data_IF_847629964964
#
_entry.id   IF_847629964964
#
_cell.length_a   1.000
_cell.length_b   1.000
_cell.length_c   1.000
_cell.angle_alpha   90.00
_cell.angle_beta   90.00
_cell.angle_gamma   90.00
#
_symmetry.space_group_name_H-M   'P 1'
#
loop_
_entity.id
_entity.type
_entity.pdbx_description
1 polymer ?
#
# COMPACT_ATOMS: atom_id res chain seq x y z
N UNK A 1 23.34 2.79 -5.45
CA UNK A 1 21.94 2.67 -5.60
C UNK A 1 21.73 1.77 -6.41
N UNK A 2 22.26 1.74 -7.77
CA UNK A 2 21.87 0.73 -8.88
C UNK A 2 21.27 -0.45 -8.04
N UNK A 3 22.39 -1.33 -7.86
CA UNK A 3 22.43 -2.57 -6.81
C UNK A 3 20.76 -2.88 -6.16
N UNK A 4 20.89 -1.68 -5.03
CA UNK A 4 19.77 -1.81 -4.31
C UNK A 4 18.40 -2.02 -5.15
N UNK A 5 17.91 -0.92 -5.89
CA UNK A 5 16.88 -0.82 -6.73
C UNK A 5 16.74 -1.87 -7.46
N UNK A 6 17.33 -2.76 -7.65
CA UNK A 6 17.46 -3.94 -8.87
C UNK A 6 16.62 -5.01 -7.97
N UNK A 7 16.49 -4.66 -6.41
CA UNK A 7 16.14 -5.90 -5.52
C UNK A 7 14.68 -5.54 -5.38
N UNK A 8 14.07 -4.42 -5.71
CA UNK A 8 12.93 -3.95 -5.43
C UNK A 8 11.55 -4.28 -6.63
N UNK A 9 10.84 -5.21 -5.92
CA UNK A 9 10.60 -6.00 -6.94
C UNK A 9 8.61 -4.74 -6.98
N UNK A 10 8.50 -4.67 -8.51
CA UNK A 10 6.88 -4.38 -8.75
C UNK A 10 5.70 -5.08 -8.45
N UNK A 11 4.70 -4.79 -7.45
CA UNK A 11 3.89 -5.99 -7.22
C UNK A 11 2.69 -5.33 -8.29
N UNK A 12 1.84 -6.53 -9.11
CA UNK A 12 0.59 -6.27 -9.83
C UNK A 12 -0.71 -6.31 -8.94
N UNK A 13 -1.24 -5.28 -8.15
CA UNK A 13 -2.25 -5.83 -6.69
C UNK A 13 -3.65 -5.15 -7.35
N UNK A 14 -4.87 -5.19 -6.35
CA UNK A 14 -6.13 -4.21 -6.31
C UNK A 14 -5.92 -4.09 -4.75
N UNK A 15 -6.69 -2.63 -4.72
CA UNK A 15 -7.10 -2.18 -3.73
C UNK A 15 -8.03 -2.89 -3.07
N UNK A 16 -8.48 -2.96 -1.83
CA UNK A 16 -10.11 -4.48 -1.14
C UNK A 16 -10.58 -2.64 -1.14
N UNK A 17 -10.10 -1.59 -1.16
CA UNK A 17 -11.41 -0.02 -0.63
C UNK A 17 -11.49 0.02 -2.74
N UNK A 18 -12.83 -0.26 -3.31
CA UNK A 18 -12.72 -0.04 -4.32
C UNK A 18 -13.11 1.47 -4.60
N UNK A 19 -13.57 2.32 -3.45
CA UNK A 19 -13.03 3.95 -3.60
C UNK A 19 -12.23 4.61 -4.55
N UNK A 20 -10.74 3.62 -3.78
CA UNK A 20 -9.35 4.06 -4.02
C UNK A 20 -9.52 3.35 -5.53
N UNK A 21 -10.20 2.84 -5.83
CA UNK A 21 -10.02 2.12 -7.00
C UNK A 21 -10.70 2.15 -8.12
N UNK A 22 -11.12 3.75 -8.76
CA UNK A 22 -11.87 3.86 -10.16
C UNK A 22 -11.91 2.91 -11.63
N UNK A 23 -10.97 1.91 -11.68
CA UNK A 23 -11.03 0.69 -12.40
C UNK A 23 -10.89 -0.27 -11.73
N UNK A 24 -11.56 -1.93 -12.34
CA UNK A 24 -11.39 -3.42 -11.76
C UNK A 24 -10.27 -3.94 -12.54
N UNK A 25 -9.14 -2.99 -13.14
CA UNK A 25 -7.80 -3.65 -13.54
C UNK A 25 -6.83 -3.30 -12.03
N UNK A 26 -5.99 -4.54 -12.34
CA UNK A 26 -5.16 -4.06 -11.72
C UNK A 26 -3.83 -3.54 -11.48
N UNK A 27 -3.81 -2.55 -10.06
CA UNK A 27 -2.81 -1.26 -10.62
C UNK A 27 -0.91 -2.23 -10.32
N UNK A 28 -0.16 -1.73 -10.94
CA UNK A 28 1.42 -1.68 -10.01
C UNK A 28 1.57 -0.83 -9.43
N UNK A 29 2.47 -1.16 -8.45
CA UNK A 29 3.19 -0.61 -7.66
C UNK A 29 3.97 -1.25 -6.79
N UNK A 30 4.21 -0.94 -5.28
CA UNK A 30 5.30 -1.80 -4.41
C UNK A 30 4.49 -2.45 -2.96
N UNK A 31 4.72 -3.41 -2.45
CA UNK A 31 4.36 -3.93 -0.87
C UNK A 31 5.44 -3.03 -0.20
N UNK A 32 5.05 -2.39 0.66
CA UNK A 32 5.81 -1.58 1.50
C UNK A 32 7.05 -1.95 2.64
N UNK A 33 6.31 -3.59 2.88
CA UNK A 33 7.04 -4.33 3.71
C UNK A 33 7.90 -5.04 2.87
N UNK A 34 7.91 -5.39 1.49
CA UNK A 34 8.62 -5.71 0.54
C UNK A 34 9.93 -4.77 0.79
N UNK A 35 9.57 -3.63 0.21
CA UNK A 35 10.33 -2.18 -0.24
C UNK A 35 11.08 -1.88 1.34
N UNK A 36 10.72 -2.15 2.22
CA UNK A 36 10.97 -2.27 3.80
C UNK A 36 12.34 -2.95 3.88
N UNK A 37 12.76 -4.18 3.52
CA UNK A 37 13.88 -4.95 3.13
C UNK A 37 14.71 -4.57 2.86
N UNK A 38 14.46 -3.93 1.32
CA UNK A 38 16.00 -2.95 0.60
C UNK A 38 16.07 -1.58 1.20
N UNK A 39 14.83 -1.13 1.33
CA UNK A 39 14.98 0.45 1.98
C UNK A 39 14.29 0.82 2.71
N UNK A 40 14.61 0.34 4.19
CA UNK A 40 14.02 0.61 5.32
C UNK A 40 13.52 2.14 5.49
N UNK A 41 14.60 2.99 5.42
CA UNK A 41 13.92 4.31 5.07
C UNK A 41 12.92 5.30 4.29
N UNK A 42 12.75 4.13 3.42
CA UNK A 42 11.35 4.57 1.91
C UNK A 42 9.67 4.30 3.01
N UNK A 43 10.24 3.44 4.04
CA UNK A 43 8.67 3.04 4.62
C UNK A 43 8.91 3.67 6.20
N UNK A 44 7.17 4.63 5.90
CA UNK A 44 7.24 4.92 7.79
C UNK A 44 5.69 4.39 8.06
N UNK A 45 5.59 4.19 9.25
CA UNK A 45 4.81 3.40 10.64
C UNK A 45 4.20 4.65 10.95
N UNK A 46 2.42 4.44 10.83
CA UNK A 46 1.84 5.44 11.19
C UNK A 46 0.41 4.99 11.74
N UNK A 47 -0.38 5.40 12.39
CA UNK A 47 -1.53 4.62 12.68
C UNK A 47 -3.08 5.37 12.05
N UNK A 48 -3.28 4.27 10.89
CA UNK A 48 -4.61 4.72 10.00
C UNK A 48 -5.70 3.87 10.18
N UNK A 49 -6.52 4.24 9.90
CA UNK A 49 -8.20 3.32 9.81
C UNK A 49 -7.70 2.14 8.41
N UNK A 50 -7.88 0.88 8.78
CA UNK A 50 -7.81 0.23 7.67
C UNK A 50 -9.24 -0.35 7.45
N UNK A 51 -9.53 -0.82 5.59
CA UNK A 51 -10.83 -1.17 5.83
C UNK A 51 -10.91 -2.52 5.57
N UNK A 52 -10.80 -3.03 6.81
CA UNK A 52 -11.23 -4.36 7.08
C UNK A 52 -12.65 -5.24 7.54
N UNK A 53 -13.61 -3.86 7.49
CA UNK A 53 -14.97 -4.38 7.46
C UNK A 53 -16.04 -4.53 6.54
N UNK A 54 -16.23 -2.87 5.93
CA UNK A 54 -16.62 -2.92 4.94
C UNK A 54 -18.21 -3.09 4.61
N UNK A 55 -18.84 -3.20 5.46
CA UNK A 55 -20.36 -3.68 6.06
C UNK A 55 -21.48 -2.45 7.14
N UNK A 56 -22.24 -2.92 6.53
CA UNK A 56 -23.44 -1.97 7.50
C UNK A 56 -23.72 -2.55 8.41
N UNK A 57 -24.29 -1.70 9.60
CA UNK A 57 -24.41 -1.76 10.92
C UNK A 57 -25.45 -0.96 11.11
N UNK A 58 -26.27 -1.92 11.41
CA UNK A 58 -27.93 -1.61 11.94
C UNK A 58 -27.96 -0.84 13.72
N UNK A 59 -28.34 -0.10 13.96
CA UNK A 59 -28.62 0.30 15.59
C UNK A 59 -29.93 -0.16 16.20
N UNK A 60 -29.97 -0.95 17.15
CA UNK A 60 -31.07 -1.28 17.88
C UNK A 60 -30.77 -0.90 19.76
N UNK A 61 -31.14 -0.27 20.22
CA UNK A 61 -30.97 -0.03 21.08
C UNK A 61 -29.51 0.31 22.22
N UNK A 62 -29.15 0.87 21.17
CA UNK A 62 -27.36 1.82 21.39
C UNK A 62 -26.57 0.57 20.98
N UNK A 63 -26.97 -0.63 20.77
CA UNK A 63 -26.14 -1.90 20.20
C UNK A 63 -26.17 -1.92 19.07
N UNK A 64 -24.80 -1.85 18.28
CA UNK A 64 -24.50 -1.47 17.12
C UNK A 64 -24.76 -3.13 16.50
N UNK A 65 -25.33 -4.20 15.54
CA UNK A 65 -25.30 -5.09 14.74
C UNK A 65 -24.68 -5.05 13.27
N UNK A 66 -24.15 -6.00 13.39
CA UNK A 66 -23.09 -5.99 12.21
C UNK A 66 -24.28 -6.91 11.22
N UNK A 67 -24.56 -6.70 9.70
CA UNK A 67 -25.02 -7.12 9.15
C UNK A 67 -24.45 -8.27 8.64
N UNK A 68 -25.09 -9.66 8.64
CA UNK A 68 -24.77 -11.12 8.05
C UNK A 68 -24.01 -11.09 6.79
N UNK A 69 -24.86 -10.12 5.87
CA UNK A 69 -24.35 -9.91 4.30
C UNK A 69 -22.31 -9.21 4.56
N UNK A 70 -21.72 -10.15 4.62
CA UNK A 70 -20.53 -9.33 4.91
C UNK A 70 -19.75 -9.64 3.75
N UNK A 71 -18.99 -8.35 3.14
CA UNK A 71 -17.97 -9.16 2.10
C UNK A 71 -16.74 -10.47 2.88
N UNK A 72 -16.32 -10.86 1.57
CA UNK A 72 -14.89 -11.82 1.35
C UNK A 72 -14.09 -11.26 2.11
N UNK A 73 -14.07 -9.88 2.36
CA UNK A 73 -12.69 -9.04 2.12
C UNK A 73 -12.91 -8.91 4.26
N UNK A 74 -13.88 -9.29 4.67
CA UNK A 74 -14.13 -8.67 6.46
C UNK A 74 -13.15 -9.79 7.31
N UNK A 75 -11.95 -8.87 7.83
CA UNK A 75 -11.22 -9.56 8.86
C UNK A 75 -10.96 -8.66 10.21
N UNK A 76 -12.32 -7.59 9.98
CA UNK A 76 -12.42 -7.20 11.54
C UNK A 76 -12.47 -8.41 12.91
N UNK A 77 -11.69 -8.21 14.10
CA UNK A 77 -11.98 -9.12 14.86
C UNK A 77 -12.29 -8.15 16.08
N UNK A 78 -13.52 -8.21 16.76
CA UNK A 78 -13.66 -7.24 17.78
C UNK A 78 -14.02 -7.50 19.08
N UNK A 79 -12.73 -5.88 19.19
CA UNK A 79 -12.25 -6.15 20.78
C UNK A 79 -12.82 -4.72 21.91
N UNK A 80 -12.65 -4.62 22.90
CA UNK A 80 -12.75 -3.40 24.00
C UNK A 80 -11.59 -2.80 23.65
N UNK A 81 -11.95 -1.57 23.10
CA UNK A 81 -11.26 -0.45 23.52
C UNK A 81 -10.68 -0.41 21.55
N UNK A 82 -11.06 -1.11 20.77
CA UNK A 82 -11.09 -1.30 19.77
C UNK A 82 -11.52 0.42 18.97
N UNK A 83 -10.64 0.95 18.54
CA UNK A 83 -11.17 2.31 18.19
C UNK A 83 -11.24 1.94 16.27
N UNK A 84 -12.80 2.40 16.04
CA UNK A 84 -13.53 2.15 14.57
C UNK A 84 -14.07 2.98 13.97
N UNK A 85 -13.90 3.08 12.71
CA UNK A 85 -14.62 4.40 11.59
C UNK A 85 -15.52 4.06 10.98
N UNK A 86 -16.86 4.72 11.27
CA UNK A 86 -18.41 4.67 10.69
C UNK A 86 -18.62 5.75 9.72
N UNK A 87 -18.82 5.76 8.90
CA UNK A 87 -20.04 6.16 7.82
C UNK A 87 -21.32 6.97 7.66
N UNK A 88 -22.11 8.10 8.27
CA UNK A 88 -23.56 8.05 7.93
C UNK A 88 -23.85 8.04 6.90
N UNK A 89 -25.41 8.10 6.65
CA UNK A 89 -26.05 8.28 5.11
C UNK A 89 -25.66 9.63 4.41
N UNK A 90 -24.98 10.61 5.62
CA UNK A 90 -24.74 11.83 4.33
C UNK A 90 -22.76 11.60 4.11
N UNK A 91 -22.16 10.48 4.25
CA UNK A 91 -20.75 10.21 4.42
C UNK A 91 -19.93 10.28 5.26
N UNK A 92 -20.42 11.53 6.54
CA UNK A 92 -19.90 11.84 7.37
C UNK A 92 -19.05 10.77 8.12
N UNK A 93 -17.57 11.03 8.69
CA UNK A 93 -16.85 10.71 9.03
C UNK A 93 -16.93 10.36 11.05
N UNK A 94 -17.26 9.28 11.36
CA UNK A 94 -17.57 8.92 12.89
C UNK A 94 -16.00 7.93 13.38
N UNK A 95 -15.78 9.03 13.93
CA UNK A 95 -14.62 7.72 14.90
C UNK A 95 -15.16 7.10 16.29
N UNK A 96 -15.65 6.30 16.79
CA UNK A 96 -15.95 5.58 17.86
C UNK A 96 -15.12 4.59 18.35
N UNK A 97 -14.93 4.38 19.61
CA UNK A 97 -14.29 3.57 20.18
C UNK A 97 -15.61 2.17 20.98
N UNK A 98 -15.19 0.93 20.60
CA UNK A 98 -16.21 -0.15 21.03
C UNK A 98 -15.65 -0.12 23.18
N UNK A 99 -16.81 -0.32 23.49
CA UNK A 99 -17.23 -0.18 24.83
C UNK A 99 -17.10 -1.57 25.51
N UNK A 100 -18.01 -1.97 24.68
CA UNK A 100 -18.69 -3.30 25.06
C UNK A 100 -18.86 -4.80 24.15
N UNK A 101 -18.41 -5.78 23.79
CA UNK A 101 -18.99 -6.99 23.34
C UNK A 101 -19.81 -7.81 23.76
N UNK A 102 -21.36 -7.82 22.58
CA UNK A 102 -22.21 -8.90 23.61
C UNK A 102 -22.31 -9.92 22.84
N UNK A 103 -21.41 -10.24 21.26
CA UNK A 103 -20.90 -11.57 20.88
C UNK A 103 -20.56 -11.11 19.74
N UNK A 104 -19.97 -11.84 18.37
CA UNK A 104 -19.32 -11.91 17.42
C UNK A 104 -19.83 -10.86 16.29
N UNK A 105 -20.99 -10.39 16.51
CA UNK A 105 -21.79 -9.24 15.74
C UNK A 105 -22.33 -8.12 16.67
N UNK A 106 -22.94 -7.69 17.61
CA UNK A 106 -23.37 -7.07 18.30
C UNK A 106 -22.21 -6.57 19.87
N UNK A 107 -22.04 -5.58 19.54
CA UNK A 107 -21.84 -4.67 20.34
C UNK A 107 -21.91 -3.09 20.12
N UNK A 108 -21.35 -2.16 21.79
CA UNK A 108 -21.56 -0.69 21.56
C UNK A 108 -20.23 0.04 21.67
N UNK A 109 -20.70 1.18 21.33
CA UNK A 109 -19.61 2.36 21.33
C UNK A 109 -19.99 3.49 22.17
N UNK A 110 -18.69 4.55 22.62
CA UNK A 110 -18.73 5.42 23.12
C UNK A 110 -18.92 6.68 22.60
N UNK A 111 -19.92 6.35 21.82
CA UNK A 111 -20.84 7.43 20.95
C UNK A 111 -22.43 7.32 20.69
N UNK A 112 -23.03 8.44 20.70
CA UNK A 112 -25.03 8.56 20.56
C UNK A 112 -24.40 8.41 19.20
N UNK A 113 -25.11 7.15 18.90
CA UNK A 113 -25.23 7.75 17.18
C UNK A 113 -26.89 7.56 17.21
N UNK A 114 -27.18 8.59 16.14
CA UNK A 114 -28.68 9.19 16.15
C UNK A 114 -29.67 8.56 14.80
N UNK A 115 -28.61 7.85 13.99
CA UNK A 115 -29.35 7.24 12.72
C UNK A 115 -29.04 5.68 13.15
N UNK A 116 -30.27 5.21 12.79
CA UNK A 116 -30.72 3.55 12.42
C UNK A 116 -29.67 2.78 11.92
N UNK A 117 -28.50 3.27 10.72
CA UNK A 117 -27.87 2.54 10.07
C UNK A 117 -26.25 3.68 9.97
N UNK A 118 -25.59 3.15 9.90
CA UNK A 118 -24.15 3.17 9.56
C UNK A 118 -23.51 2.28 8.40
N UNK A 119 -22.01 2.83 7.80
CA UNK A 119 -21.28 1.84 7.45
C UNK A 119 -19.83 2.06 7.80
N UNK A 120 -19.43 0.69 8.31
CA UNK A 120 -18.46 0.38 9.06
C UNK A 120 -17.24 0.06 8.18
N UNK A 121 -16.45 1.32 8.04
CA UNK A 121 -15.19 1.05 7.22
C UNK A 121 -14.07 0.03 7.84
N UNK A 122 -14.15 0.28 9.24
CA UNK A 122 -12.82 -0.73 9.40
C UNK A 122 -12.42 -0.21 11.15
N UNK A 123 -11.19 -0.75 11.58
CA UNK A 123 -10.18 -0.26 12.48
C UNK A 123 -9.04 0.21 12.40
N UNK A 124 -9.04 1.03 13.39
CA UNK A 124 -7.17 1.93 13.30
C UNK A 124 -6.41 0.70 14.04
N UNK A 125 -5.51 0.86 12.75
CA UNK A 125 -4.10 -0.14 12.77
C UNK A 125 -2.87 1.00 13.34
N UNK A 126 -2.58 0.74 14.42
CA UNK A 126 -0.67 1.48 14.82
C UNK A 126 0.49 1.32 14.07
N UNK A 127 0.03 0.11 13.54
CA UNK A 127 1.56 -0.20 12.14
C UNK A 127 1.38 0.11 11.03
N UNK A 128 0.49 0.73 10.69
CA UNK A 128 0.11 0.73 9.05
C UNK A 128 1.45 1.11 8.43
N UNK A 129 2.08 0.42 7.48
CA UNK A 129 2.70 0.87 6.63
C UNK A 129 2.61 1.71 5.37
N UNK A 130 3.51 2.91 5.43
CA UNK A 130 3.40 3.67 4.49
C UNK A 130 4.53 4.00 3.73
N UNK A 131 4.55 3.78 2.62
CA UNK A 131 5.49 3.84 1.55
C UNK A 131 5.81 5.24 0.95
N UNK A 132 7.17 6.03 1.22
CA UNK A 132 7.04 7.32 0.60
C UNK A 132 7.74 6.96 -0.71
N UNK A 133 6.96 7.35 -1.52
CA UNK A 133 6.93 7.26 -3.38
C UNK A 133 7.95 8.21 -3.60
N UNK A 134 8.55 9.05 -3.26
CA UNK A 134 9.48 10.03 -3.62
C UNK A 134 10.79 9.63 -3.74
N UNK A 135 10.89 9.33 -2.52
CA UNK A 135 12.48 8.08 -1.79
C UNK A 135 12.37 7.50 -3.16
N UNK A 136 11.33 6.34 -3.50
CA UNK A 136 11.89 5.22 -4.46
C UNK A 136 12.10 6.38 -5.84
N UNK A 137 11.17 7.38 -6.03
CA UNK A 137 11.44 7.89 -7.34
C UNK A 137 12.92 8.76 -7.41
N UNK A 138 13.31 9.32 -6.56
CA UNK A 138 14.69 9.78 -6.43
C UNK A 138 15.36 8.74 -6.26
N UNK A 139 15.41 7.57 -5.73
CA UNK A 139 16.38 6.32 -5.85
C UNK A 139 16.04 5.65 -7.50
N UNK A 140 15.08 5.95 -8.08
CA UNK A 140 15.22 5.55 -9.40
C UNK A 140 15.96 6.67 -10.25
N UNK A 141 15.95 7.40 -9.93
CA UNK A 141 16.32 8.46 -11.10
C UNK A 141 17.88 8.62 -11.12
N UNK A 142 18.48 8.24 -9.90
CA UNK A 142 20.14 8.22 -9.32
C UNK A 142 20.36 7.11 -10.16
N UNK A 143 19.37 6.03 -10.13
CA UNK A 143 19.77 4.45 -10.22
C UNK A 143 20.00 4.86 -11.99
N UNK A 144 18.73 5.42 -13.07
CA UNK A 144 18.85 5.87 -14.47
C UNK A 144 20.46 6.14 -14.66
N UNK A 145 20.79 7.08 -13.87
CA UNK A 145 22.01 8.34 -13.78
C UNK A 145 23.33 7.60 -13.84
N UNK A 146 23.43 6.98 -13.33
CA UNK A 146 24.42 5.56 -12.83
C UNK A 146 24.63 4.71 -14.32
N UNK A 147 23.24 4.21 -14.50
CA UNK A 147 23.48 2.94 -16.07
C UNK A 147 24.09 3.90 -17.08
N UNK A 148 23.36 5.39 -17.19
CA UNK A 148 23.94 6.22 -18.83
C UNK A 148 25.18 6.17 -18.22
N UNK A 149 26.22 6.60 -17.27
CA UNK A 149 27.47 6.69 -16.91
C UNK A 149 28.27 5.26 -17.70
N UNK A 150 27.46 4.31 -16.46
CA UNK A 150 27.82 2.65 -17.09
C UNK A 150 28.22 2.53 -18.88
N UNK A 151 26.97 2.79 -19.50
CA UNK A 151 26.79 2.77 -20.92
C UNK A 151 27.49 3.81 -21.97
N UNK A 152 27.92 4.43 -21.35
CA UNK A 152 29.17 5.68 -21.78
C UNK A 152 30.40 5.02 -21.70
N UNK A 153 31.03 4.43 -20.40
CA UNK A 153 31.85 3.96 -20.46
C UNK A 153 32.02 2.87 -21.69
N UNK A 154 30.85 1.79 -21.13
CA UNK A 154 31.41 0.91 -22.50
C UNK A 154 31.27 0.94 -23.63
N UNK A 155 30.42 2.39 -24.10
CA UNK A 155 30.92 2.89 -25.18
C UNK A 155 32.19 3.40 -25.94
N UNK A 156 32.61 3.79 -24.76
CA UNK A 156 34.23 4.21 -24.91
C UNK A 156 34.90 3.18 -25.46
N UNK A 157 35.31 1.82 -24.50
CA UNK A 157 35.74 0.33 -24.18
C UNK A 157 35.97 -0.34 -25.74
N UNK A 158 34.22 -0.40 -26.53
CA UNK A 158 34.12 -0.51 -27.56
C UNK A 158 34.54 -0.13 -28.55
N UNK A 159 34.73 0.98 -28.74
CA UNK A 159 34.49 2.13 -29.83
C UNK A 159 36.83 1.79 -29.61
N UNK A 160 37.47 1.70 -29.09
CA UNK A 160 38.50 1.76 -28.70
C UNK A 160 39.41 0.00 -28.92
N UNK A 161 37.94 -0.90 -28.57
CA UNK A 161 38.32 -2.60 -29.08
C UNK A 161 37.94 -2.49 -30.78
N UNK A 162 36.91 -1.80 -31.42
CA UNK A 162 37.00 -1.60 -32.55
C UNK A 162 38.37 -0.99 -33.61
N UNK A 163 39.26 0.11 -33.03
CA UNK A 163 40.12 0.41 -33.52
C UNK A 163 40.98 -0.21 -33.37
N UNK A 164 40.89 -0.99 -32.56
CA UNK A 164 42.28 -1.91 -31.86
C UNK A 164 41.91 -3.39 -33.18
N UNK A 165 40.71 -3.76 -33.60
CA UNK A 165 40.74 -4.84 -34.17
C UNK A 165 41.00 -4.18 -35.61
N UNK A 166 40.75 -3.19 -35.70
CA UNK A 166 41.01 -2.67 -37.39
C UNK A 166 42.34 -2.48 -37.71
N UNK A 167 43.01 -1.68 -36.45
CA UNK A 167 44.74 -1.91 -36.94
C UNK A 167 45.23 -3.65 -37.15
N UNK A 168 44.87 -4.46 -36.05
CA UNK A 168 45.33 -5.80 -36.39
C UNK A 168 44.68 -6.34 -37.93
N UNK A 169 44.08 -5.63 -38.40
CA UNK A 169 43.29 -6.26 -39.58
C UNK A 169 43.98 -5.87 -40.57
N UNK A 170 44.12 -4.86 -40.40
CA UNK A 170 45.51 -4.06 -41.55
C UNK A 170 46.59 -4.67 -42.04
N UNK A 171 47.45 -4.63 -40.27
CA UNK A 171 48.29 -5.65 -40.12
C UNK A 171 48.51 -6.95 -40.89
N UNK A 172 47.62 -7.49 -40.89
CA UNK A 172 47.48 -8.76 -40.99
C UNK A 172 46.62 -9.05 -42.71
N UNK A 173 47.34 -7.70 -43.19
CA UNK A 173 46.18 -7.94 -44.56
C UNK A 173 44.88 -8.60 -45.19
N UNK A 174 44.03 -8.59 -44.23
CA UNK A 174 42.73 -9.24 -44.21
C UNK A 174 41.62 -8.41 -44.33
#
# INVERSE_FOLDING_TARGET
CLKKILLVKPSKYRYIDKSKNLSENKTYGYIAQEVAEVFPEAVRYEEDYIPNALCFVNIDNDILIIDNNRPDTYTLILSVSLKIKLYDEFNTEILAEITEIIDDNNFKVNKELKNSKYFLYGSLKKDFNILAKEYINAVHVSATQELHRIIIKQQVEINELKSNINMIRTHLHL
#
